data_IF_701506301168
#
_entry.id   IF_701506301168
#
_cell.length_a   1.000
_cell.length_b   1.000
_cell.length_c   1.000
_cell.angle_alpha   90.00
_cell.angle_beta   90.00
_cell.angle_gamma   90.00
#
_symmetry.space_group_name_H-M   'P 1'
#
loop_
_entity.id
_entity.type
_entity.pdbx_description
1 polymer ?
#
# COMPACT_ATOMS: atom_id res chain seq x y z
N UNK A 1 3.18 33.85 -45.85
CA UNK A 1 4.21 34.10 -44.40
C UNK A 1 3.33 33.83 -43.08
N UNK A 2 2.24 33.46 -43.01
CA UNK A 2 1.88 34.17 -41.72
C UNK A 2 0.71 32.59 -41.16
N UNK A 3 1.00 31.23 -41.85
CA UNK A 3 0.10 29.88 -41.12
C UNK A 3 1.17 28.97 -40.27
N UNK A 4 2.42 29.59 -40.51
CA UNK A 4 3.70 28.75 -39.98
C UNK A 4 3.74 28.70 -38.51
N UNK A 5 3.14 30.28 -37.78
CA UNK A 5 2.72 30.43 -36.73
C UNK A 5 1.68 30.17 -35.26
N UNK A 6 0.71 29.71 -36.37
CA UNK A 6 -0.54 29.06 -35.63
C UNK A 6 -0.53 27.80 -35.27
N UNK A 7 0.68 26.97 -35.95
CA UNK A 7 0.32 25.68 -35.64
C UNK A 7 1.33 25.60 -34.43
N UNK A 8 2.28 26.09 -33.96
CA UNK A 8 3.13 26.26 -33.36
C UNK A 8 2.47 26.92 -31.39
N UNK A 9 1.89 27.65 -31.64
CA UNK A 9 0.88 28.34 -30.54
C UNK A 9 -0.17 26.80 -29.71
N UNK A 10 -1.00 26.16 -30.93
CA UNK A 10 -1.52 25.34 -30.39
C UNK A 10 -1.03 24.17 -30.11
N UNK A 11 0.29 23.63 -30.00
CA UNK A 11 1.03 22.82 -30.00
C UNK A 11 1.09 22.90 -28.21
N UNK A 12 1.89 24.18 -28.08
CA UNK A 12 2.71 24.85 -26.36
C UNK A 12 1.37 25.01 -25.44
N UNK A 13 -0.28 25.12 -25.90
CA UNK A 13 -0.91 25.47 -24.91
C UNK A 13 -1.16 23.45 -24.89
N UNK A 14 -1.07 22.47 -25.48
CA UNK A 14 -2.03 21.10 -25.20
C UNK A 14 -0.52 20.73 -24.24
N UNK A 15 0.30 21.14 -24.47
CA UNK A 15 1.98 20.93 -23.47
C UNK A 15 1.85 21.40 -21.96
N UNK A 16 1.22 22.76 -22.66
CA UNK A 16 0.58 23.53 -20.95
C UNK A 16 -0.48 22.82 -20.16
N UNK A 17 -1.61 22.32 -21.15
CA UNK A 17 -2.66 21.56 -20.25
C UNK A 17 -2.54 20.32 -19.76
N UNK A 18 -1.17 19.48 -20.01
CA UNK A 18 -0.64 18.54 -19.57
C UNK A 18 -0.30 18.88 -18.37
N UNK A 19 0.58 20.14 -17.68
CA UNK A 19 0.93 20.22 -16.75
C UNK A 19 -0.11 20.01 -15.37
N UNK A 20 -1.33 20.13 -15.60
CA UNK A 20 -2.73 20.05 -15.09
C UNK A 20 -3.26 18.41 -14.64
N UNK A 21 -2.78 17.85 -15.47
CA UNK A 21 -3.18 15.74 -14.87
C UNK A 21 -2.29 15.06 -14.97
N UNK A 22 -1.31 15.62 -14.30
CA UNK A 22 -0.70 14.24 -13.16
C UNK A 22 -1.84 14.30 -11.63
N UNK A 23 -2.69 14.65 -12.03
CA UNK A 23 -3.55 14.04 -10.63
C UNK A 23 -3.52 12.73 -10.11
N UNK A 24 -2.64 12.65 -9.77
CA UNK A 24 -2.68 11.31 -8.56
C UNK A 24 -3.93 12.15 -7.53
N UNK A 25 -5.54 11.02 -7.45
CA UNK A 25 -6.76 11.63 -6.95
C UNK A 25 -6.24 12.51 -6.01
N UNK A 26 -6.71 14.38 -6.43
CA UNK A 26 -6.72 15.31 -4.77
C UNK A 26 -7.07 14.72 -3.82
N UNK A 27 -7.41 14.47 -3.13
CA UNK A 27 -8.34 13.63 -2.05
C UNK A 27 -9.54 15.25 -1.47
N UNK A 28 -8.82 16.15 -1.84
CA UNK A 28 -9.58 17.16 -1.50
C UNK A 28 -10.44 17.51 -2.50
N UNK A 29 -10.38 17.28 -3.80
CA UNK A 29 -11.31 17.28 -4.92
C UNK A 29 -12.37 16.06 -5.12
N UNK A 30 -12.04 14.97 -4.54
CA UNK A 30 -12.57 13.57 -4.40
C UNK A 30 -13.14 13.68 -3.07
N UNK A 31 -13.41 14.47 -2.40
CA UNK A 31 -13.98 14.90 -1.35
C UNK A 31 -15.58 14.54 -1.63
N UNK A 32 -16.80 14.16 -1.80
CA UNK A 32 -17.70 14.20 -1.66
C UNK A 32 -18.05 14.82 -0.19
N UNK A 33 -19.00 16.62 -0.12
CA UNK A 33 -18.85 16.99 0.99
C UNK A 33 -20.46 16.37 1.79
N UNK A 34 -21.75 15.97 0.92
CA UNK A 34 -22.19 14.91 1.81
C UNK A 34 -21.84 13.60 1.35
N UNK A 35 -20.98 13.07 1.75
CA UNK A 35 -20.46 12.17 2.14
C UNK A 35 -20.25 11.47 3.54
N UNK A 36 -21.33 11.71 4.44
CA UNK A 36 -21.30 11.31 6.06
C UNK A 36 -20.99 10.04 6.44
N UNK A 37 -19.97 9.81 6.66
CA UNK A 37 -19.67 8.18 7.40
C UNK A 37 -20.25 7.92 8.07
N UNK A 38 -20.85 6.69 8.35
CA UNK A 38 -21.80 6.16 9.40
C UNK A 38 -21.02 5.74 10.93
N UNK A 39 -21.10 7.22 11.52
CA UNK A 39 -20.23 6.34 13.20
C UNK A 39 -19.98 5.30 13.46
N UNK A 40 -21.24 4.49 13.51
CA UNK A 40 -20.65 2.74 13.84
C UNK A 40 -19.63 2.44 12.82
N UNK A 41 -19.48 2.22 11.54
CA UNK A 41 -18.09 1.66 10.97
C UNK A 41 -16.94 2.68 10.87
N UNK A 42 -17.34 3.89 11.28
CA UNK A 42 -15.74 4.69 11.75
C UNK A 42 -15.37 3.84 13.31
N UNK A 43 -16.55 3.45 13.67
CA UNK A 43 -15.41 2.78 15.33
C UNK A 43 -14.65 1.66 15.03
N UNK A 44 -14.74 0.94 13.50
CA UNK A 44 -13.28 -0.15 13.18
C UNK A 44 -12.35 0.28 12.52
N UNK A 45 -12.06 1.65 12.50
CA UNK A 45 -10.97 2.18 11.83
C UNK A 45 -9.96 2.56 13.51
N UNK A 46 -9.10 2.53 13.63
CA UNK A 46 -7.73 2.47 14.35
C UNK A 46 -6.63 3.40 13.54
N UNK A 47 -6.03 4.23 14.15
CA UNK A 47 -4.91 5.18 13.36
C UNK A 47 -3.73 4.35 13.63
N UNK A 48 -3.74 4.10 14.76
CA UNK A 48 -2.40 3.47 15.25
C UNK A 48 -1.97 1.80 15.36
N UNK A 49 -1.15 1.27 15.25
CA UNK A 49 -0.79 -0.07 15.13
C UNK A 49 -1.07 -0.87 16.29
N UNK A 50 -0.50 0.07 17.58
CA UNK A 50 -1.16 -0.70 18.83
C UNK A 50 -2.38 -0.90 19.28
N UNK A 51 -3.59 0.20 19.00
CA UNK A 51 -4.93 -0.06 18.80
C UNK A 51 -5.55 -0.72 17.73
N UNK A 52 -4.86 -0.67 16.44
CA UNK A 52 -5.67 -1.55 15.75
C UNK A 52 -5.34 -2.85 16.28
N UNK A 53 -3.90 -3.62 16.26
CA UNK A 53 -3.97 -4.38 17.06
C UNK A 53 -4.48 -4.83 18.38
N UNK A 54 -4.50 -4.59 19.09
CA UNK A 54 -5.72 -4.51 20.08
C UNK A 54 -7.02 -4.49 19.84
N UNK A 55 -7.97 -3.98 18.90
CA UNK A 55 -8.50 -4.23 18.73
C UNK A 55 -8.90 -5.39 17.73
N UNK A 56 -8.17 -5.31 16.70
CA UNK A 56 -8.07 -7.20 16.19
C UNK A 56 -8.00 -8.32 17.00
N UNK A 57 -7.26 -8.34 18.21
CA UNK A 57 -7.30 -9.41 19.25
C UNK A 57 -8.38 -9.58 19.79
N UNK A 58 -9.25 -8.15 20.47
CA UNK A 58 -10.19 -8.49 21.05
C UNK A 58 -11.66 -9.03 19.99
N UNK A 59 -11.69 -8.73 19.17
CA UNK A 59 -12.69 -9.10 17.72
C UNK A 59 -12.59 -10.83 17.62
N UNK A 60 -10.92 -11.29 17.95
CA UNK A 60 -10.75 -12.47 17.47
C UNK A 60 -11.59 -13.68 18.64
N UNK A 61 -11.03 -12.77 20.15
CA UNK A 61 -11.74 -13.19 21.12
C UNK A 61 -13.47 -13.66 21.33
N UNK A 62 -13.67 -12.63 20.53
CA UNK A 62 -15.85 -12.50 20.51
C UNK A 62 -15.49 -14.08 19.66
N UNK A 63 -14.87 -13.85 18.44
CA UNK A 63 -15.31 -15.22 17.31
C UNK A 63 -14.76 -16.42 17.89
N UNK A 64 -13.69 -16.29 18.51
CA UNK A 64 -13.59 -17.99 19.70
C UNK A 64 -14.91 -18.28 20.72
N UNK A 65 -15.57 -17.18 20.92
CA UNK A 65 -16.53 -17.61 21.97
C UNK A 65 -18.10 -18.16 20.81
N UNK A 66 -17.99 -17.69 19.99
CA UNK A 66 -19.28 -18.08 19.05
C UNK A 66 -18.56 -19.12 18.17
N UNK A 67 -17.73 -19.83 17.79
CA UNK A 67 -17.36 -20.72 16.75
C UNK A 67 -16.31 -21.87 17.38
N UNK A 68 -16.32 -23.05 17.27
CA UNK A 68 -15.78 -24.04 17.28
C UNK A 68 -14.60 -24.18 17.03
N UNK A 69 -12.98 -24.24 17.25
CA UNK A 69 -11.70 -24.50 17.44
C UNK A 69 -10.88 -23.31 16.27
N UNK A 70 -12.01 -22.18 17.09
CA UNK A 70 -10.90 -21.05 16.60
C UNK A 70 -9.43 -20.98 16.76
N UNK A 71 -8.53 -20.56 16.18
CA UNK A 71 -7.19 -20.31 16.27
C UNK A 71 -6.37 -19.01 16.40
N UNK A 72 -5.63 -18.27 17.48
CA UNK A 72 -5.25 -17.01 16.94
C UNK A 72 -3.71 -17.48 16.88
N UNK A 73 -2.48 -16.67 16.53
CA UNK A 73 -0.89 -16.53 16.44
C UNK A 73 -0.91 -15.31 16.22
N UNK A 74 0.43 -15.42 16.96
CA UNK A 74 1.13 -14.19 16.87
C UNK A 74 2.41 -14.48 16.63
N UNK A 75 2.81 -13.55 15.53
CA UNK A 75 4.48 -13.83 15.16
C UNK A 75 4.98 -12.65 15.35
N UNK A 76 6.34 -13.02 16.17
CA UNK A 76 7.00 -11.54 16.40
C UNK A 76 7.30 -11.13 15.27
N UNK A 77 7.85 -9.62 14.59
CA UNK A 77 8.66 -9.27 13.94
C UNK A 77 9.60 -8.51 14.46
N UNK A 78 11.33 -8.99 14.12
CA UNK A 78 11.90 -8.67 14.95
C UNK A 78 12.32 -6.94 14.25
N UNK A 79 12.24 -6.35 14.73
CA UNK A 79 12.47 -4.83 14.32
C UNK A 79 13.67 -4.72 15.47
N UNK A 80 15.19 -3.96 14.74
CA UNK A 80 16.57 -3.43 15.46
C UNK A 80 15.66 -2.42 17.29
N UNK A 81 14.75 -2.33 16.80
CA UNK A 81 14.10 -1.39 17.99
C UNK A 81 13.74 -2.29 19.44
N UNK A 82 13.76 -3.08 18.69
CA UNK A 82 12.86 -4.32 20.28
C UNK A 82 11.21 -3.61 20.42
N UNK A 83 10.24 -3.21 19.48
CA UNK A 83 9.11 -2.46 19.49
C UNK A 83 8.32 -3.44 20.45
N UNK A 84 8.03 -4.92 20.36
CA UNK A 84 7.48 -6.14 20.32
C UNK A 84 6.19 -5.55 19.34
N UNK A 85 6.62 -5.95 18.11
CA UNK A 85 6.07 -6.12 16.88
C UNK A 85 5.63 -7.18 16.51
N UNK A 86 4.17 -7.31 15.96
CA UNK A 86 3.31 -9.07 15.85
C UNK A 86 2.46 -8.43 14.65
N UNK A 87 2.77 -9.54 13.87
CA UNK A 87 1.87 -10.13 12.83
C UNK A 87 0.87 -11.09 13.82
N UNK A 88 -0.90 -10.75 14.28
CA UNK A 88 -1.58 -11.07 13.96
C UNK A 88 -2.08 -12.40 13.38
N UNK A 89 -3.02 -13.31 13.80
CA UNK A 89 -3.82 -13.94 12.63
C UNK A 89 -5.27 -14.35 13.75
N UNK A 90 -6.31 -14.98 12.99
CA UNK A 90 -7.37 -15.61 13.57
C UNK A 90 -7.93 -16.25 12.18
N UNK A 91 -7.75 -17.78 12.81
CA UNK A 91 -8.21 -18.76 11.82
C UNK A 91 -9.68 -19.73 12.53
N UNK A 92 -10.81 -19.28 11.44
CA UNK A 92 -12.03 -19.65 12.08
C UNK A 92 -12.18 -21.22 10.64
N UNK A 93 -12.21 -22.27 11.20
CA UNK A 93 -12.13 -23.49 10.73
C UNK A 93 -13.47 -23.56 10.16
N UNK A 94 -13.50 -24.26 9.05
CA UNK A 94 -15.07 -24.84 8.72
C UNK A 94 -15.57 -25.52 9.81
N UNK A 95 -16.83 -25.59 9.90
CA UNK A 95 -17.65 -26.60 10.87
C UNK A 95 -18.24 -27.79 11.00
N UNK A 96 -18.12 -28.33 9.68
CA UNK A 96 -18.90 -29.18 9.05
C UNK A 96 -17.64 -30.23 8.40
N UNK A 97 -16.69 -29.87 7.29
CA UNK A 97 -15.98 -30.51 6.49
C UNK A 97 -15.15 -28.94 5.99
N UNK A 98 -13.78 -29.65 5.96
CA UNK A 98 -12.79 -28.82 5.59
C UNK A 98 -12.87 -28.89 3.72
N UNK A 99 -13.06 -28.16 3.31
CA UNK A 99 -13.17 -28.01 1.19
C UNK A 99 -12.86 -26.61 1.04
N UNK A 100 -12.34 -25.95 1.82
CA UNK A 100 -11.80 -24.38 1.79
C UNK A 100 -11.39 -23.59 2.80
N UNK A 101 -10.76 -22.50 2.08
CA UNK A 101 -10.43 -21.54 2.82
C UNK A 101 -10.07 -20.55 1.85
N UNK A 102 -10.83 -19.02 2.98
CA UNK A 102 -10.27 -17.91 2.22
C UNK A 102 -9.04 -17.00 3.42
N UNK A 103 -8.14 -16.86 2.67
CA UNK A 103 -6.73 -16.02 3.19
C UNK A 103 -7.29 -14.35 2.66
N UNK A 104 -7.40 -13.79 4.29
CA UNK A 104 -7.52 -12.04 4.30
C UNK A 104 -6.52 -11.94 4.84
N UNK A 105 -5.19 -10.95 3.92
CA UNK A 105 -4.41 -10.09 4.74
C UNK A 105 -4.62 -8.43 4.26
N UNK A 106 -4.11 -7.81 5.27
CA UNK A 106 -4.45 -6.49 5.25
C UNK A 106 -2.78 -5.77 5.47
N UNK A 107 -2.55 -4.64 5.22
CA UNK A 107 -1.21 -3.42 5.72
C UNK A 107 -0.43 -4.42 4.63
N UNK A 108 -0.15 -5.04 4.32
CA UNK A 108 1.19 -4.85 3.27
C UNK A 108 1.96 -4.24 2.75
N UNK A 109 1.05 -2.83 2.79
CA UNK A 109 1.56 -1.29 2.59
C UNK A 109 0.98 -0.93 4.14
N UNK A 110 2.26 -0.46 5.30
CA UNK A 110 1.79 -0.06 6.00
C UNK A 110 1.41 0.86 6.51
N UNK A 111 1.11 2.44 5.06
CA UNK A 111 -0.01 3.22 5.61
C UNK A 111 -0.93 2.81 5.35
N UNK A 112 -1.26 2.14 4.60
CA UNK A 112 -2.56 1.37 4.17
C UNK A 112 -2.95 0.57 5.05
N UNK A 113 -2.47 -0.01 6.20
CA UNK A 113 -2.94 -0.95 7.20
C UNK A 113 -4.15 -0.25 7.92
N UNK A 114 -4.72 0.71 8.22
CA UNK A 114 -5.89 0.77 8.74
C UNK A 114 -6.74 0.71 8.27
N UNK A 115 -7.14 1.18 7.18
CA UNK A 115 -8.21 0.48 6.47
C UNK A 115 -8.77 -0.30 6.12
N UNK A 116 -7.33 -1.45 5.90
CA UNK A 116 -7.56 -3.00 5.60
C UNK A 116 -7.54 -3.27 7.09
N UNK A 117 -7.51 -2.79 8.02
CA UNK A 117 -7.49 -3.52 9.32
C UNK A 117 -8.76 -3.39 9.99
N UNK A 118 -9.40 -1.78 9.81
CA UNK A 118 -10.83 -1.84 9.94
C UNK A 118 -11.89 -3.08 9.05
N UNK A 119 -11.55 -2.99 7.97
CA UNK A 119 -12.34 -4.19 7.20
C UNK A 119 -12.43 -5.39 7.67
N UNK A 120 -11.25 -5.75 8.46
CA UNK A 120 -11.04 -7.37 8.87
C UNK A 120 -11.77 -7.33 9.94
N UNK A 121 -11.94 -5.93 10.85
CA UNK A 121 -12.60 -5.93 12.06
C UNK A 121 -13.99 -6.13 11.51
N UNK A 122 -14.39 -5.46 10.79
CA UNK A 122 -15.73 -5.32 10.24
C UNK A 122 -16.12 -6.92 9.69
N UNK A 123 -15.38 -7.63 9.23
CA UNK A 123 -15.69 -9.02 9.07
C UNK A 123 -16.30 -9.85 9.86
N UNK A 124 -15.61 -9.54 10.96
CA UNK A 124 -14.96 -10.74 12.22
C UNK A 124 -16.23 -10.16 13.09
N UNK A 125 -16.62 -9.10 12.97
CA UNK A 125 -17.67 -8.95 14.02
C UNK A 125 -19.40 -8.44 13.39
N UNK A 126 -19.30 -8.22 12.37
CA UNK A 126 -20.65 -8.32 11.65
C UNK A 126 -21.01 -9.47 10.35
N UNK A 127 -19.63 -9.17 9.47
CA UNK A 127 -19.91 -10.05 7.95
C UNK A 127 -19.62 -12.08 8.68
N UNK A 128 -19.15 -12.34 9.36
CA UNK A 128 -18.77 -13.49 9.94
C UNK A 128 -20.14 -15.05 10.29
N UNK A 129 -21.12 -13.79 10.63
CA UNK A 129 -21.88 -14.54 11.55
C UNK A 129 -22.92 -14.51 10.14
N UNK A 130 -22.50 -13.92 9.38
CA UNK A 130 -24.06 -14.10 7.35
C UNK A 130 -23.26 -14.77 6.32
N UNK A 131 -21.86 -15.73 6.75
CA UNK A 131 -21.49 -15.97 5.32
C UNK A 131 -21.48 -18.05 6.52
N UNK A 132 -21.25 -18.87 5.42
CA UNK A 132 -21.69 -20.42 5.67
C UNK A 132 -20.23 -20.95 5.97
N UNK A 133 -20.07 -21.12 7.05
CA UNK A 133 -18.75 -21.85 7.56
C UNK A 133 -18.98 -23.20 7.34
N UNK A 134 -19.71 -23.85 6.80
CA UNK A 134 -20.05 -25.31 6.96
C UNK A 134 -18.72 -25.92 6.26
N UNK A 135 -18.68 -25.70 5.19
CA UNK A 135 -17.59 -26.14 4.29
C UNK A 135 -16.11 -25.52 3.90
N UNK A 136 -16.23 -24.21 3.87
CA UNK A 136 -14.99 -22.88 3.97
C UNK A 136 -15.00 -22.27 5.36
N UNK A 137 -13.35 -22.49 5.97
CA UNK A 137 -13.17 -21.51 6.77
C UNK A 137 -12.53 -20.11 6.16
N UNK A 138 -12.19 -19.50 7.54
CA UNK A 138 -11.78 -18.38 7.20
C UNK A 138 -10.45 -18.04 7.67
N UNK A 139 -9.01 -17.69 7.21
CA UNK A 139 -7.79 -17.05 7.96
C UNK A 139 -8.41 -15.77 7.67
N UNK A 140 -7.96 -14.69 8.76
CA UNK A 140 -7.44 -12.94 8.69
C UNK A 140 -6.02 -13.00 9.29
N UNK A 141 -5.09 -12.22 8.88
CA UNK A 141 -3.97 -11.81 9.39
C UNK A 141 -3.52 -10.46 9.37
N UNK A 142 -3.27 -9.81 10.18
CA UNK A 142 -3.18 -8.45 10.71
C UNK A 142 -2.26 -8.01 11.22
N UNK A 143 -1.40 -7.14 11.23
CA UNK A 143 -1.02 -6.68 9.27
C UNK A 143 0.44 -7.15 9.08
N UNK A 144 0.49 -7.58 7.88
CA UNK A 144 1.68 -8.01 7.14
C UNK A 144 2.90 -6.83 7.42
N UNK A 145 3.08 -5.73 7.55
CA UNK A 145 3.99 -4.90 7.57
C UNK A 145 3.52 -4.30 9.07
N UNK A 146 3.75 -4.73 9.88
CA UNK A 146 3.41 -3.45 11.52
C UNK A 146 4.54 -2.65 11.72
N UNK A 147 5.39 -2.86 11.23
CA UNK A 147 6.95 -1.99 11.31
C UNK A 147 6.30 -0.67 10.24
N UNK A 148 5.72 -0.59 9.16
CA UNK A 148 5.26 -0.10 8.25
C UNK A 148 3.98 1.16 8.66
N UNK A 149 2.95 0.11 9.19
CA UNK A 149 1.83 1.04 9.81
C UNK A 149 1.87 1.55 11.17
N UNK A 150 3.01 1.24 11.94
CA UNK A 150 3.45 2.12 13.17
C UNK A 150 4.14 3.12 12.50
N UNK A 151 4.81 3.32 12.11
CA UNK A 151 5.68 4.61 11.18
C UNK A 151 5.23 5.01 10.21
N UNK A 152 3.98 5.02 9.68
CA UNK A 152 3.11 5.38 8.59
C UNK A 152 3.95 5.08 7.34
N UNK A 153 4.90 4.41 6.80
CA UNK A 153 5.20 4.02 6.01
C UNK A 153 5.34 2.83 5.50
N UNK A 154 4.90 2.94 3.95
CA UNK A 154 4.53 1.99 2.97
C UNK A 154 4.97 0.71 3.00
N UNK A 155 6.71 0.55 3.01
CA UNK A 155 7.78 -0.48 3.23
C UNK A 155 7.81 -1.17 4.68
N UNK A 156 8.47 -1.88 4.52
CA UNK A 156 8.98 -2.32 5.97
C UNK A 156 10.64 -1.70 6.94
N UNK A 157 11.18 -1.86 7.48
CA UNK A 157 12.15 -1.32 8.18
C UNK A 157 13.23 -1.17 7.46
N UNK A 158 13.71 -2.30 6.53
CA UNK A 158 14.69 -2.44 5.81
C UNK A 158 14.28 -1.35 4.39
N UNK A 159 13.44 -0.59 4.29
CA UNK A 159 12.65 -0.16 3.07
C UNK A 159 12.25 -1.10 2.14
N UNK A 160 11.62 -2.08 2.08
CA UNK A 160 11.32 -2.91 1.47
C UNK A 160 10.05 -2.92 1.28
N UNK A 161 9.57 -2.75 -0.56
CA UNK A 161 7.96 -3.21 -0.01
C UNK A 161 7.47 -4.69 -0.28
N UNK A 162 7.02 -5.13 0.66
CA UNK A 162 6.42 -6.55 0.80
C UNK A 162 5.78 -6.97 -0.61
N UNK A 163 4.75 -6.05 -1.09
CA UNK A 163 4.42 -6.34 -2.76
C UNK A 163 4.96 -6.40 -3.65
N UNK A 164 6.17 -6.29 -3.63
CA UNK A 164 7.45 -6.88 -4.68
C UNK A 164 8.38 -8.13 -4.12
N UNK A 165 8.06 -8.29 -2.78
CA UNK A 165 9.12 -9.63 -2.49
C UNK A 165 8.58 -10.84 -2.01
N UNK A 166 7.22 -11.13 -3.19
CA UNK A 166 7.09 -12.31 -3.04
C UNK A 166 7.92 -13.38 -3.57
N UNK A 167 8.89 -12.89 -4.80
CA UNK A 167 9.98 -13.65 -5.78
C UNK A 167 10.75 -14.70 -4.74
N UNK A 168 10.81 -16.41 -4.58
CA UNK A 168 11.50 -16.62 -3.68
C UNK A 168 13.09 -16.62 -3.80
N UNK A 169 13.22 -15.99 -5.10
CA UNK A 169 14.71 -15.77 -5.26
C UNK A 169 14.95 -14.10 -5.64
N UNK A 170 14.53 -12.82 -4.89
CA UNK A 170 14.46 -11.53 -5.09
C UNK A 170 15.52 -10.94 -6.09
N UNK A 171 17.00 -11.25 -6.01
CA UNK A 171 18.27 -11.39 -6.64
C UNK A 171 18.12 -11.23 -7.74
N UNK A 172 17.18 -12.61 -8.09
CA UNK A 172 17.15 -12.87 -9.92
C UNK A 172 16.20 -11.69 -10.74
N UNK A 173 15.86 -10.87 -9.70
CA UNK A 173 15.13 -9.90 -10.48
C UNK A 173 15.99 -8.20 -10.91
N UNK A 174 17.06 -9.00 -10.53
CA UNK A 174 17.95 -7.33 -10.63
C UNK A 174 17.78 -6.74 -12.28
N UNK A 175 17.58 -5.79 -12.78
CA UNK A 175 18.14 -5.55 -13.93
C UNK A 175 16.72 -5.71 -14.51
N UNK A 176 15.61 -6.12 -14.20
CA UNK A 176 14.71 -6.36 -15.01
C UNK A 176 13.51 -4.89 -15.39
N UNK A 177 14.03 -3.79 -14.74
CA UNK A 177 13.50 -2.88 -14.94
C UNK A 177 14.62 -1.53 -15.29
N UNK A 178 15.17 -1.64 -16.29
CA UNK A 178 16.62 -0.39 -16.83
C UNK A 178 15.89 0.58 -16.83
N UNK A 179 14.86 1.05 -17.00
CA UNK A 179 14.32 2.23 -17.27
C UNK A 179 14.24 2.93 -15.48
N UNK A 180 14.13 2.15 -14.39
CA UNK A 180 14.01 2.71 -13.11
C UNK A 180 15.67 3.26 -12.90
N UNK A 181 16.79 2.83 -13.45
CA UNK A 181 17.80 3.13 -13.00
C UNK A 181 17.98 4.65 -13.73
N UNK A 182 17.63 4.62 -14.75
CA UNK A 182 17.66 6.24 -15.91
C UNK A 182 16.76 7.57 -14.69
N UNK A 183 16.04 7.31 -14.11
CA UNK A 183 15.14 7.83 -13.27
C UNK A 183 15.05 7.79 -11.42
N UNK A 184 15.80 7.39 -11.24
CA UNK A 184 16.47 6.73 -9.97
C UNK A 184 16.98 8.16 -9.24
N UNK A 185 17.42 9.02 -9.52
CA UNK A 185 18.31 10.50 -9.24
C UNK A 185 17.31 11.64 -9.06
N UNK A 186 16.23 11.04 -9.96
CA UNK A 186 15.00 11.98 -9.74
C UNK A 186 14.05 11.43 -8.81
N UNK A 187 13.54 9.89 -8.60
CA UNK A 187 12.65 9.71 -8.00
C UNK A 187 13.40 9.50 -6.17
N UNK A 188 14.71 9.26 -6.23
CA UNK A 188 15.43 9.26 -4.58
C UNK A 188 16.34 10.18 -4.56
N UNK A 189 15.88 11.69 -4.49
CA UNK A 189 16.86 12.60 -4.10
C UNK A 189 17.50 12.63 -2.81
N UNK A 190 19.16 12.61 -2.92
CA UNK A 190 20.00 12.59 -1.94
C UNK A 190 19.57 13.72 -0.34
N UNK A 191 19.40 14.84 -0.97
CA UNK A 191 18.36 15.65 -0.45
C UNK A 191 16.89 15.55 0.23
N UNK A 192 16.75 15.78 1.27
CA UNK A 192 15.05 16.06 2.21
C UNK A 192 14.33 16.67 0.90
N UNK A 193 12.94 16.30 0.35
CA UNK A 193 12.23 17.05 -0.59
C UNK A 193 11.34 17.95 0.37
N UNK A 194 11.46 19.30 -0.49
CA UNK A 194 10.77 20.26 0.31
C UNK A 194 9.35 20.94 -0.25
N UNK A 195 8.75 21.08 0.70
CA UNK A 195 7.43 20.99 -0.59
C UNK A 195 6.65 22.88 -0.56
N UNK A 196 8.35 23.33 -0.84
CA UNK A 196 8.02 24.99 -1.18
C UNK A 196 7.65 25.09 -2.66
N UNK A 197 7.08 26.53 -3.03
CA UNK A 197 6.45 26.32 -4.06
C UNK A 197 7.42 26.45 -5.57
N UNK A 198 8.66 26.51 -5.29
CA UNK A 198 9.82 26.24 -6.21
C UNK A 198 10.30 25.12 -6.91
N UNK A 199 10.42 24.20 -5.84
CA UNK A 199 10.78 23.21 -5.59
C UNK A 199 9.66 21.82 -5.81
N UNK A 200 8.76 21.90 -5.84
CA UNK A 200 7.42 21.46 -6.71
C UNK A 200 7.15 21.90 -7.73
N UNK A 201 7.21 23.15 -8.22
CA UNK A 201 7.28 23.28 -9.69
C UNK A 201 8.82 22.44 -10.39
N UNK A 202 9.58 22.63 -9.87
CA UNK A 202 11.07 22.24 -10.47
C UNK A 202 10.72 20.82 -10.42
N UNK A 203 10.28 19.86 -9.52
CA UNK A 203 9.91 18.46 -9.76
C UNK A 203 9.10 18.42 -10.79
N UNK A 204 7.47 19.11 -10.94
CA UNK A 204 6.34 18.57 -12.33
C UNK A 204 7.34 19.31 -13.57
N UNK A 205 7.87 20.24 -13.36
CA UNK A 205 9.53 20.26 -15.01
C UNK A 205 9.80 18.76 -14.79
N UNK A 206 10.37 18.80 -14.55
CA UNK A 206 11.55 16.93 -13.72
C UNK A 206 10.96 15.92 -14.36
N UNK A 207 9.31 15.45 -14.10
CA UNK A 207 8.26 14.90 -14.11
C UNK A 207 7.89 15.08 -16.00
N UNK A 208 7.81 16.14 -16.54
CA UNK A 208 7.31 16.30 -17.72
C UNK A 208 8.26 15.88 -18.79
N UNK A 209 9.73 16.16 -18.42
CA UNK A 209 10.46 16.05 -19.30
C UNK A 209 11.16 14.79 -19.41
N UNK A 210 10.69 13.31 -18.20
CA UNK A 210 10.79 12.43 -18.68
C UNK A 210 9.89 11.71 -18.62
N UNK A 211 8.49 12.38 -18.89
CA UNK A 211 7.23 11.49 -19.83
C UNK A 211 7.34 12.03 -21.04
N UNK A 212 8.15 13.20 -21.33
CA UNK A 212 8.13 13.40 -22.87
C UNK A 212 9.20 12.58 -23.62
N UNK A 213 10.45 12.35 -22.41
CA UNK A 213 11.67 11.75 -23.41
C UNK A 213 11.23 9.83 -23.45
N UNK A 214 10.63 9.15 -22.04
CA UNK A 214 10.18 7.76 -21.76
C UNK A 214 8.98 7.20 -22.68
N UNK A 215 7.93 8.42 -22.53
CA UNK A 215 6.68 8.20 -23.15
C UNK A 215 5.49 7.61 -21.64
N UNK A 216 4.88 8.18 -21.24
CA UNK A 216 3.61 8.16 -20.33
C UNK A 216 3.78 6.97 -19.49
N UNK A 217 3.31 5.78 -20.39
CA UNK A 217 3.46 4.67 -19.98
C UNK A 217 4.20 3.92 -19.53
N UNK A 218 5.99 4.12 -20.15
CA UNK A 218 7.05 3.61 -20.17
C UNK A 218 7.68 4.30 -18.62
N UNK A 219 7.46 5.59 -18.35
CA UNK A 219 7.50 5.70 -17.37
C UNK A 219 6.99 5.67 -15.87
N UNK A 220 5.83 5.57 -16.07
CA UNK A 220 5.06 4.96 -14.92
C UNK A 220 5.14 3.75 -14.58
N UNK A 221 5.06 2.69 -15.97
CA UNK A 221 5.45 1.54 -15.41
C UNK A 221 6.89 1.60 -14.75
N UNK A 222 8.17 1.78 -14.45
CA UNK A 222 9.41 2.00 -14.90
C UNK A 222 9.24 2.54 -13.31
N UNK A 223 8.12 3.20 -12.64
CA UNK A 223 7.91 3.62 -11.28
C UNK A 223 7.09 2.36 -10.51
N UNK A 224 6.35 2.28 -11.05
CA UNK A 224 5.51 1.25 -10.31
C UNK A 224 5.30 0.06 -10.17
N UNK A 225 6.26 -0.70 -11.38
CA UNK A 225 6.78 -2.11 -11.15
C UNK A 225 7.81 -2.47 -10.38
N UNK A 226 8.29 -1.51 -9.39
CA UNK A 226 9.08 -2.20 -8.25
C UNK A 226 10.58 -2.06 -9.05
N UNK A 227 11.87 -2.12 -8.46
CA UNK A 227 13.32 -2.32 -8.70
C UNK A 227 13.88 -3.51 -7.33
N UNK A 228 15.06 -3.88 -7.98
CA UNK A 228 15.79 -4.57 -7.39
C UNK A 228 17.29 -4.46 -7.07
N UNK A 229 17.59 -3.13 -7.61
CA UNK A 229 18.96 -2.56 -7.66
C UNK A 229 19.34 -1.83 -6.63
N UNK A 230 18.18 -0.90 -6.02
CA UNK A 230 18.43 -0.01 -5.30
C UNK A 230 17.76 0.23 -3.75
N UNK A 231 18.56 -0.71 -3.12
CA UNK A 231 18.08 -0.66 -1.36
C UNK A 231 17.59 0.40 -0.88
N UNK A 232 18.22 1.88 -1.04
CA UNK A 232 17.46 3.05 -0.71
C UNK A 232 16.28 4.19 -1.33
N UNK A 233 15.99 2.87 -2.89
CA UNK A 233 15.11 3.64 -3.55
C UNK A 233 13.39 3.12 -3.24
N UNK A 234 12.77 3.85 -3.87
CA UNK A 234 10.69 3.81 -3.81
C UNK A 234 11.02 2.08 -4.45
N UNK A 235 10.18 1.35 -3.89
CA UNK A 235 9.43 0.37 -4.70
C UNK A 235 10.53 -1.00 -4.42
N UNK A 236 11.79 -0.85 -3.45
CA UNK A 236 12.97 -2.05 -4.03
C UNK A 236 11.93 -3.35 -2.93
N UNK A 237 12.31 -3.97 -3.76
CA UNK A 237 11.48 -5.55 -3.51
C UNK A 237 12.33 -6.16 -2.93
N UNK A 238 13.45 -5.60 -1.95
CA UNK A 238 14.66 -6.52 -1.47
C UNK A 238 15.49 -7.95 -2.11
N UNK A 239 16.57 -8.22 -1.25
CA UNK A 239 17.62 -9.08 -1.77
C UNK A 239 16.96 -10.73 -1.64
N UNK A 240 16.44 -10.90 0.12
CA UNK A 240 15.73 -11.76 0.22
C UNK A 240 14.64 -11.96 0.40
N UNK A 241 13.99 -13.34 0.68
CA UNK A 241 12.71 -13.36 1.53
C UNK A 241 13.05 -13.16 3.31
#
# INVERSE_FOLDING_TARGET
MYDSVRFYFVRSLCIAATLLIVSCGDPERDRNPNLQADPKRLAYFEEDYESSRRSFRNSADEVRKKYKGVLTNSIPVSDKNGQGLTIDSVYVPAQTKKNGLVVITSGIHGSEAAAGAAAQRWILSELLSRISLEETGILLIHSLNPYGFKNFRRTSENNVDLNRNCHPNPSSLAGNNPTYAQVNDFLNPEEPASFRTNERSGFRWKTLLRILRFGRQAFRSAVAQGQYEFPKGIFFGGNSL
#
